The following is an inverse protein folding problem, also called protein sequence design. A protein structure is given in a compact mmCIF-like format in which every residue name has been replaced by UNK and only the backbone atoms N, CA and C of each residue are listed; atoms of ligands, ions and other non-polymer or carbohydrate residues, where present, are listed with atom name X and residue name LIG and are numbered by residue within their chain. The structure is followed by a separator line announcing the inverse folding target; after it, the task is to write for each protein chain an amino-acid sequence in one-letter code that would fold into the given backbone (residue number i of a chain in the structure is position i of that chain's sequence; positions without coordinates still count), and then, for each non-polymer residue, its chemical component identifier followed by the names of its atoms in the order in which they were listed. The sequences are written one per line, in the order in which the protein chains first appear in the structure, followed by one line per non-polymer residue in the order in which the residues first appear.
data_IF_640205350876
#
_entry.id   IF_640205350876
#
_cell.length_a   1.000
_cell.length_b   1.000
_cell.length_c   1.000
_cell.angle_alpha   90.00
_cell.angle_beta   90.00
_cell.angle_gamma   90.00
#
_symmetry.space_group_name_H-M   'P 1'
#
loop_
_entity.id
_entity.type
_entity.pdbx_description
1 polymer ?
#
# COMPACT_ATOMS: atom_id res chain seq x y z
N UNK A 1 6.17 34.01 -12.21
CA UNK A 1 7.14 33.75 -12.14
C UNK A 1 7.34 32.46 -12.64
N UNK A 2 7.79 31.39 -13.45
CA UNK A 2 8.07 30.20 -14.22
C UNK A 2 8.87 29.24 -13.45
N UNK A 3 8.62 28.53 -12.73
CA UNK A 3 9.34 27.76 -12.05
C UNK A 3 9.67 26.40 -13.09
N UNK A 4 11.02 26.25 -13.24
CA UNK A 4 11.45 24.49 -13.77
C UNK A 4 11.80 23.38 -12.56
N UNK A 5 10.52 22.27 -12.85
CA UNK A 5 11.03 21.57 -12.05
C UNK A 5 11.97 20.77 -12.28
N UNK A 6 12.65 20.11 -10.70
CA UNK A 6 14.07 19.49 -10.92
C UNK A 6 14.09 18.41 -11.52
N UNK A 7 13.08 17.66 -11.95
CA UNK A 7 13.02 16.30 -12.82
C UNK A 7 12.94 16.40 -14.21
N UNK A 8 12.70 18.12 -14.39
CA UNK A 8 12.62 18.63 -15.84
C UNK A 8 14.26 18.58 -16.51
N UNK A 9 14.57 19.17 -15.75
CA UNK A 9 16.12 19.77 -15.88
C UNK A 9 16.75 18.01 -16.30
N UNK A 10 16.81 17.35 -14.95
CA UNK A 10 17.22 16.00 -15.19
C UNK A 10 17.02 15.00 -16.39
N UNK A 11 15.45 15.07 -16.83
CA UNK A 11 15.05 14.40 -17.82
C UNK A 11 15.57 14.94 -19.15
N UNK A 12 16.02 16.37 -19.27
CA UNK A 12 16.06 17.24 -20.23
C UNK A 12 16.69 17.94 -20.55
N UNK A 13 18.11 17.16 -19.58
CA UNK A 13 19.13 18.15 -19.53
C UNK A 13 20.03 19.12 -20.39
N UNK A 14 19.82 18.92 -21.87
CA UNK A 14 20.28 19.31 -22.99
C UNK A 14 19.60 20.72 -23.48
N UNK A 15 18.18 20.74 -23.34
CA UNK A 15 17.20 21.68 -23.16
C UNK A 15 17.98 22.89 -22.59
N UNK A 16 18.10 22.55 -21.19
CA UNK A 16 18.56 23.65 -20.27
C UNK A 16 20.03 23.77 -20.24
N UNK A 17 20.75 23.10 -21.00
CA UNK A 17 22.22 23.67 -20.50
C UNK A 17 22.88 24.91 -21.15
N UNK A 18 22.95 25.04 -20.04
CA UNK A 18 24.02 26.88 -20.67
C UNK A 18 22.79 27.68 -20.35
N UNK A 19 21.44 27.49 -19.92
CA UNK A 19 20.00 28.41 -19.93
C UNK A 19 20.02 29.13 -18.89
N UNK A 20 19.20 29.97 -18.50
CA UNK A 20 18.90 30.37 -17.67
C UNK A 20 17.76 29.49 -16.81
N UNK A 21 17.43 29.30 -15.84
CA UNK A 21 17.04 28.47 -15.34
C UNK A 21 16.35 29.22 -13.49
N UNK A 22 15.08 28.54 -13.41
CA UNK A 22 14.91 29.82 -11.81
C UNK A 22 14.20 28.19 -11.40
N UNK A 23 13.94 27.88 -9.93
CA UNK A 23 13.98 26.62 -9.65
C UNK A 23 13.34 26.91 -7.96
N UNK A 24 12.50 26.32 -7.50
CA UNK A 24 11.68 26.67 -5.63
C UNK A 24 12.13 25.28 -5.51
N UNK A 25 12.60 25.42 -4.22
CA UNK A 25 12.63 24.00 -3.11
C UNK A 25 13.08 24.38 -1.81
N UNK A 26 13.39 23.09 -1.33
CA UNK A 26 13.92 23.10 0.32
C UNK A 26 15.39 22.87 0.32
N UNK A 27 16.18 23.73 1.21
CA UNK A 27 17.52 23.32 1.38
C UNK A 27 17.46 21.93 2.59
N UNK A 28 18.29 21.29 1.76
CA UNK A 28 18.57 19.89 1.90
C UNK A 28 19.83 20.30 2.87
N UNK A 29 20.86 20.68 2.40
CA UNK A 29 22.04 21.05 2.87
C UNK A 29 22.97 22.93 2.47
N UNK A 30 23.23 23.18 3.34
CA UNK A 30 24.21 24.89 3.00
C UNK A 30 25.62 24.37 3.34
N UNK A 31 26.34 24.75 2.98
CA UNK A 31 28.12 24.90 3.18
C UNK A 31 28.58 26.02 2.47
N UNK A 32 29.35 27.04 3.15
CA UNK A 32 29.78 28.01 2.80
C UNK A 32 31.51 27.63 3.12
N UNK A 33 32.39 28.61 2.27
CA UNK A 33 33.52 28.93 1.99
C UNK A 33 33.88 30.68 1.99
N UNK A 34 34.90 31.39 1.80
CA UNK A 34 35.19 32.54 2.04
C UNK A 34 34.45 33.00 1.32
N UNK A 35 34.45 32.87 0.01
CA UNK A 35 33.64 33.53 -1.41
C UNK A 35 33.13 33.19 -2.30
N UNK A 36 32.41 31.84 -1.55
CA UNK A 36 31.36 30.80 -2.57
C UNK A 36 30.81 30.08 -1.51
N UNK A 37 29.65 29.73 -1.96
CA UNK A 37 29.20 28.44 -1.04
C UNK A 37 28.36 27.13 -2.59
N UNK A 38 27.65 26.35 -1.22
CA UNK A 38 26.90 25.31 -1.99
C UNK A 38 25.65 24.93 -1.64
N UNK A 39 24.29 25.27 -2.48
CA UNK A 39 23.19 24.28 -1.72
C UNK A 39 22.43 23.57 -2.11
N UNK A 40 22.16 22.68 -2.00
CA UNK A 40 21.56 21.39 -2.36
C UNK A 40 20.07 21.78 -1.69
N UNK A 41 19.54 21.48 -3.27
CA UNK A 41 17.92 21.95 -3.38
C UNK A 41 16.96 21.08 -3.45
N UNK A 42 15.91 20.30 -3.14
CA UNK A 42 15.05 19.25 -3.44
C UNK A 42 14.02 20.16 -3.56
N UNK A 43 13.16 19.66 -4.23
CA UNK A 43 11.93 20.89 -5.19
C UNK A 43 10.69 19.68 -4.77
N UNK A 44 10.82 18.52 -4.30
CA UNK A 44 10.14 17.21 -4.33
C UNK A 44 9.78 16.33 -5.65
N UNK A 45 10.00 17.13 -6.88
CA UNK A 45 9.75 16.37 -7.94
C UNK A 45 10.62 14.97 -8.52
N UNK A 46 11.81 15.22 -8.21
CA UNK A 46 12.75 14.36 -8.46
C UNK A 46 13.40 13.81 -6.88
N UNK A 47 13.63 12.33 -7.31
CA UNK A 47 14.50 11.89 -5.79
C UNK A 47 15.68 12.67 -5.53
N UNK A 48 16.57 12.84 -6.77
CA UNK A 48 17.78 13.50 -6.70
C UNK A 48 17.40 14.85 -6.83
N UNK A 49 18.57 15.55 -6.12
CA UNK A 49 18.26 17.03 -5.54
C UNK A 49 19.20 17.99 -6.04
N UNK A 50 19.19 18.66 -6.57
CA UNK A 50 20.17 19.70 -7.44
C UNK A 50 20.96 20.31 -6.53
N UNK A 51 21.99 20.71 -6.91
CA UNK A 51 23.48 21.25 -6.73
C UNK A 51 23.22 22.59 -7.09
N UNK A 52 23.52 23.71 -5.89
CA UNK A 52 23.29 25.37 -6.28
C UNK A 52 24.83 25.61 -5.89
N UNK A 53 24.96 26.51 -7.06
CA UNK A 53 26.91 27.26 -6.70
C UNK A 53 26.38 28.16 -6.28
N UNK A 54 26.90 29.05 -5.45
CA UNK A 54 26.76 30.55 -5.13
C UNK A 54 27.94 31.21 -4.61
N UNK A 55 28.30 32.85 -5.20
CA UNK A 55 29.35 33.49 -4.89
C UNK A 55 28.75 34.50 -4.31
N UNK A 56 29.71 35.36 -3.52
CA UNK A 56 30.07 36.68 -2.79
C UNK A 56 29.59 38.03 -4.33
N UNK A 57 29.66 37.37 -5.20
CA UNK A 57 28.70 38.47 -5.43
C UNK A 57 27.13 38.52 -5.59
N UNK A 58 26.53 37.80 -4.89
CA UNK A 58 25.55 37.83 -4.66
C UNK A 58 24.92 38.88 -3.96
N UNK A 59 23.89 40.15 -4.14
CA UNK A 59 23.67 41.50 -3.40
C UNK A 59 23.44 40.64 -1.69
N UNK A 60 22.53 39.49 -1.65
CA UNK A 60 22.41 38.91 0.14
C UNK A 60 23.43 37.58 -0.05
N UNK A 61 24.44 37.67 -0.38
CA UNK A 61 25.53 37.09 0.07
C UNK A 61 25.54 36.85 1.60
N UNK A 62 25.07 37.05 2.49
CA UNK A 62 25.87 37.20 3.91
C UNK A 62 24.07 36.43 4.61
N UNK A 63 22.92 36.37 4.14
CA UNK A 63 22.36 36.18 4.17
C UNK A 63 21.52 34.60 3.75
N UNK A 64 22.45 34.50 2.45
CA UNK A 64 22.13 32.95 1.64
C UNK A 64 23.26 32.34 2.19
N UNK A 65 24.50 32.87 3.00
CA UNK A 65 25.57 31.27 4.08
C UNK A 65 24.40 31.33 5.33
N UNK A 66 23.82 31.87 5.93
CA UNK A 66 23.32 31.44 6.96
C UNK A 66 22.10 30.61 7.10
N UNK A 67 21.38 30.32 5.34
CA UNK A 67 20.00 29.35 5.06
C UNK A 67 20.18 28.04 6.03
N UNK A 68 19.35 28.26 6.92
CA UNK A 68 19.51 26.74 7.88
C UNK A 68 18.74 25.75 6.62
N UNK A 69 19.35 24.12 6.86
CA UNK A 69 18.26 23.36 6.47
C UNK A 69 16.92 23.57 6.41
N UNK A 70 16.02 23.08 5.62
CA UNK A 70 14.64 23.09 5.95
C UNK A 70 14.08 24.41 5.52
N UNK A 71 14.73 25.75 5.10
CA UNK A 71 14.27 26.64 4.45
C UNK A 71 13.77 26.84 3.22
N UNK A 72 12.80 27.24 2.87
CA UNK A 72 12.60 27.86 1.17
C UNK A 72 12.91 28.43 0.57
N UNK A 73 13.63 28.06 -0.45
CA UNK A 73 14.70 28.83 -1.37
C UNK A 73 13.61 29.49 -2.99
N UNK A 74 13.69 30.55 -3.63
CA UNK A 74 13.76 30.37 -4.99
C UNK A 74 15.32 30.90 -5.71
N UNK A 75 15.74 30.32 -6.57
CA UNK A 75 16.98 29.97 -7.02
C UNK A 75 16.89 30.37 -8.51
N UNK A 76 17.60 31.80 -8.79
CA UNK A 76 17.33 31.66 -10.68
C UNK A 76 18.81 31.75 -11.04
N UNK A 77 19.01 31.17 -11.40
CA UNK A 77 21.00 30.83 -12.15
C UNK A 77 21.02 30.23 -13.78
N UNK A 78 22.00 30.46 -13.87
CA UNK A 78 22.87 29.49 -15.56
C UNK A 78 23.08 27.78 -14.86
N UNK A 79 22.31 27.01 -15.77
CA UNK A 79 22.36 25.63 -16.09
C UNK A 79 24.24 25.03 -16.53
N UNK A 80 24.56 25.00 -15.43
CA UNK A 80 25.92 24.78 -15.97
C UNK A 80 26.81 23.01 -15.73
N UNK A 81 26.80 22.42 -17.42
CA UNK A 81 27.46 20.84 -17.44
C UNK A 81 28.81 20.85 -16.53
N UNK A 82 28.93 19.59 -15.96
CA UNK A 82 29.84 19.41 -15.29
C UNK A 82 30.01 17.94 -14.82
N UNK A 83 30.34 17.30 -16.64
CA UNK A 83 30.98 15.82 -16.86
C UNK A 83 31.10 15.19 -15.77
N UNK A 84 32.55 15.56 -15.53
CA UNK A 84 33.34 15.02 -14.54
C UNK A 84 33.23 15.15 -13.44
N UNK A 85 31.99 15.39 -12.57
CA UNK A 85 31.53 15.57 -11.58
C UNK A 85 30.37 14.59 -11.41
N UNK A 86 30.17 13.76 -9.76
CA UNK A 86 29.18 13.05 -9.42
C UNK A 86 27.94 14.01 -9.97
N UNK A 87 27.15 14.39 -9.88
CA UNK A 87 26.37 15.24 -10.71
C UNK A 87 26.52 16.12 -12.06
N UNK A 88 25.86 15.54 -13.16
CA UNK A 88 26.81 15.87 -14.51
C UNK A 88 26.20 17.36 -14.51
N UNK A 89 25.61 18.44 -13.42
CA UNK A 89 25.43 19.86 -13.79
C UNK A 89 25.13 20.58 -12.73
N UNK A 90 25.43 21.61 -12.46
CA UNK A 90 25.10 22.69 -11.32
C UNK A 90 24.34 23.52 -11.82
N UNK A 91 23.48 24.27 -10.95
CA UNK A 91 23.12 25.73 -11.02
C UNK A 91 24.03 26.68 -10.43
N UNK A 92 24.44 27.35 -11.24
CA UNK A 92 25.39 28.68 -11.08
C UNK A 92 24.32 29.55 -10.52
N UNK A 93 23.88 30.11 -9.50
CA UNK A 93 23.43 31.14 -8.52
C UNK A 93 23.24 32.17 -9.12
N UNK A 94 22.69 32.88 -9.83
CA UNK A 94 22.38 35.14 -9.97
C UNK A 94 21.59 35.57 -9.27
N UNK A 95 20.78 34.58 -8.78
CA UNK A 95 19.88 34.98 -7.39
C UNK A 95 19.39 33.79 -6.35
N UNK A 96 18.88 34.08 -4.97
CA UNK A 96 18.66 33.33 -4.09
C UNK A 96 17.90 33.94 -3.10
N UNK A 97 16.65 33.85 -3.59
CA UNK A 97 15.60 34.48 -2.59
C UNK A 97 15.27 33.71 -1.61
N UNK A 98 14.97 34.07 -0.18
CA UNK A 98 14.57 33.02 1.14
C UNK A 98 13.26 33.37 0.74
N UNK A 99 12.27 32.63 0.68
CA UNK A 99 10.90 32.42 0.64
C UNK A 99 9.97 32.28 2.03
N UNK A 100 11.10 30.80 2.66
CA UNK A 100 10.21 30.85 4.28
C UNK A 100 12.08 30.14 5.01
N UNK A 101 12.73 31.35 6.16
CA UNK A 101 13.17 30.60 6.64
C UNK A 101 13.09 29.18 7.48
N UNK A 102 14.39 28.81 7.87
CA UNK A 102 14.09 27.84 8.67
C UNK A 102 14.63 27.96 10.00
N UNK A 103 14.40 27.98 11.26
CA UNK A 103 15.42 27.64 12.37
C UNK A 103 15.96 26.43 13.13
N UNK A 104 17.10 27.14 13.48
CA UNK A 104 17.62 26.25 13.86
C UNK A 104 17.66 24.68 14.87
N UNK A 105 16.30 24.66 15.01
CA UNK A 105 15.59 23.77 15.96
C UNK A 105 14.98 22.84 15.09
N UNK A 106 15.23 22.90 13.82
CA UNK A 106 14.40 22.16 12.92
C UNK A 106 14.87 20.85 13.05
N UNK A 107 13.84 20.25 13.15
CA UNK A 107 13.98 18.34 13.52
C UNK A 107 14.76 17.66 12.83
N UNK A 108 15.06 18.04 11.42
CA UNK A 108 15.66 16.88 10.49
C UNK A 108 16.85 17.33 10.14
N UNK A 109 17.76 17.42 11.11
CA UNK A 109 19.26 17.69 11.02
C UNK A 109 19.84 17.01 10.68
N UNK A 110 21.14 17.03 9.39
CA UNK A 110 22.23 16.52 8.90
C UNK A 110 22.79 15.20 9.80
N UNK A 111 21.70 14.38 9.92
CA UNK A 111 22.43 13.23 10.97
C UNK A 111 21.32 11.76 10.79
N UNK A 112 21.59 10.55 11.10
CA UNK A 112 20.59 9.95 10.61
C UNK A 112 19.80 9.40 11.75
N UNK A 113 18.36 9.57 10.95
CA UNK A 113 17.30 9.43 12.32
C UNK A 113 16.89 7.90 12.46
N UNK A 114 16.47 7.63 13.43
CA UNK A 114 15.48 6.48 13.49
C UNK A 114 13.81 6.45 13.27
N UNK A 115 13.56 5.24 12.35
CA UNK A 115 11.97 5.39 11.98
C UNK A 115 11.09 5.55 13.15
N UNK A 116 11.19 5.15 14.42
CA UNK A 116 10.62 5.56 15.55
C UNK A 116 10.56 6.89 15.45
N UNK A 117 11.68 7.51 15.83
CA UNK A 117 11.58 8.89 15.96
C UNK A 117 10.88 9.68 14.71
N UNK A 118 11.25 9.41 13.44
CA UNK A 118 10.25 9.55 12.71
C UNK A 118 8.53 9.81 12.86
N UNK A 119 8.33 8.51 12.64
CA UNK A 119 7.06 8.51 13.49
C UNK A 119 6.56 9.34 14.16
N UNK A 120 6.92 10.14 15.06
CA UNK A 120 6.83 10.65 15.85
C UNK A 120 6.58 12.42 15.29
N UNK A 121 7.58 12.45 14.19
CA UNK A 121 7.13 13.87 12.96
C UNK A 121 6.24 13.61 11.70
N UNK A 122 5.48 12.51 11.79
CA UNK A 122 4.99 11.87 10.10
C UNK A 122 4.84 13.47 9.73
N UNK A 123 4.30 14.26 10.03
CA UNK A 123 4.14 16.09 9.26
C UNK A 123 5.64 16.25 8.80
N UNK A 124 6.99 15.98 8.92
CA UNK A 124 8.20 16.43 8.93
C UNK A 124 8.78 15.23 7.74
N UNK A 125 8.57 14.09 8.39
CA UNK A 125 9.13 12.96 7.86
C UNK A 125 9.40 12.60 5.79
N UNK A 126 8.26 13.43 5.38
CA UNK A 126 8.47 13.38 3.52
C UNK A 126 9.27 14.15 3.42
N UNK A 127 10.61 14.71 4.09
CA UNK A 127 11.52 15.69 3.81
C UNK A 127 12.72 14.66 3.53
N UNK A 128 12.64 13.93 3.99
CA UNK A 128 13.70 13.19 4.15
C UNK A 128 13.77 11.83 3.03
N UNK A 129 14.85 11.55 2.52
CA UNK A 129 15.00 10.56 1.66
C UNK A 129 14.43 9.56 1.45
N UNK A 130 14.25 8.37 2.25
CA UNK A 130 13.54 7.35 2.76
C UNK A 130 12.21 7.54 2.24
N UNK A 131 11.51 8.54 3.06
CA UNK A 131 9.81 8.69 3.01
C UNK A 131 9.43 9.24 1.75
N UNK A 132 10.05 10.25 1.14
CA UNK A 132 10.14 11.00 -0.03
C UNK A 132 10.35 10.04 -1.52
N UNK A 133 11.51 8.77 -1.43
CA UNK A 133 11.15 8.00 -2.14
C UNK A 133 10.12 6.67 -1.57
N UNK A 134 9.63 6.55 -0.72
CA UNK A 134 8.39 5.92 -0.56
C UNK A 134 7.14 5.90 -1.03
N UNK A 135 6.69 7.80 -0.47
CA UNK A 135 5.83 8.12 -0.99
C UNK A 135 5.66 8.29 -2.14
N UNK A 136 6.43 8.52 -2.61
CA UNK A 136 6.92 8.41 -4.65
C UNK A 136 6.66 7.28 -5.46
N UNK A 137 6.99 6.15 -4.64
CA UNK A 137 6.60 4.93 -4.80
C UNK A 137 5.27 4.76 -4.80
N UNK A 138 4.71 4.89 -3.57
CA UNK A 138 3.39 4.29 -2.82
C UNK A 138 2.43 5.20 -4.30
N UNK A 139 2.33 6.53 -4.73
CA UNK A 139 1.64 6.95 -5.63
C UNK A 139 1.68 5.98 -7.22
N UNK A 140 3.16 6.08 -7.25
CA UNK A 140 3.18 5.59 -8.58
C UNK A 140 3.01 4.07 -8.47
N UNK A 141 2.53 3.50 -7.78
CA UNK A 141 1.99 1.93 -7.49
C UNK A 141 0.71 2.46 -7.41
N UNK A 142 -0.31 3.14 -6.61
CA UNK A 142 -1.46 3.45 -6.86
C UNK A 142 -1.97 3.47 -8.32
N UNK A 143 -1.35 4.54 -8.82
CA UNK A 143 -1.52 4.91 -10.70
C UNK A 143 -1.36 3.66 -11.28
N UNK A 144 -0.40 2.60 -11.38
CA UNK A 144 0.19 0.98 -11.96
C UNK A 144 -1.17 0.58 -11.53
N UNK A 145 -1.65 0.11 -10.41
CA UNK A 145 -2.67 -0.52 -10.04
C UNK A 145 -4.55 -0.15 -11.15
N UNK A 146 -4.40 1.38 -10.81
CA UNK A 146 -5.35 1.81 -11.67
C UNK A 146 -4.98 1.78 -13.36
N UNK A 147 -4.15 1.78 -13.59
CA UNK A 147 -3.92 1.94 -15.26
C UNK A 147 -3.83 0.18 -15.40
N UNK A 148 -3.25 -0.74 -14.87
CA UNK A 148 -4.08 -2.14 -15.14
C UNK A 148 -5.18 -2.34 -15.47
N UNK A 149 -5.78 -1.78 -14.51
CA UNK A 149 -7.34 -2.88 -14.70
C UNK A 149 -8.42 -1.68 -15.80
N UNK A 150 -8.09 -0.42 -15.70
CA UNK A 150 -8.77 0.37 -16.70
C UNK A 150 -7.89 0.08 -18.23
N UNK A 151 -6.94 -0.46 -18.73
CA UNK A 151 -6.39 -0.85 -19.73
C UNK A 151 -7.17 -2.31 -19.91
N UNK A 152 -7.60 -3.17 -19.33
CA UNK A 152 -8.55 -4.43 -19.42
C UNK A 152 -10.02 -3.81 -19.05
N UNK A 153 -10.10 -3.22 -19.36
CA UNK A 153 -11.71 -2.99 -19.32
C UNK A 153 -12.42 -3.04 -17.86
N UNK A 154 -11.88 -2.55 -16.73
CA UNK A 154 -12.19 -2.88 -15.50
C UNK A 154 -12.95 -1.81 -14.85
N UNK A 155 -14.21 -1.99 -14.43
CA UNK A 155 -14.88 -0.76 -13.81
C UNK A 155 -14.62 -0.67 -12.47
N UNK A 156 -13.92 0.83 -12.33
CA UNK A 156 -13.43 1.08 -11.50
C UNK A 156 -15.07 1.71 -10.11
N UNK A 157 -15.42 0.90 -9.16
CA UNK A 157 -16.72 1.16 -8.05
C UNK A 157 -16.03 1.66 -6.93
N UNK A 158 -16.96 2.22 -6.57
CA UNK A 158 -16.96 3.07 -5.24
C UNK A 158 -17.86 2.31 -4.17
N UNK A 159 -17.41 1.64 -3.42
CA UNK A 159 -17.97 1.08 -2.56
C UNK A 159 -18.51 1.59 -1.31
N UNK A 160 -19.64 1.73 -0.32
CA UNK A 160 -19.56 2.56 0.96
C UNK A 160 -18.84 2.05 2.09
N UNK A 161 -18.11 3.26 2.95
CA UNK A 161 -17.01 3.22 4.11
C UNK A 161 -17.91 2.66 5.02
N UNK A 162 -19.30 3.61 5.32
CA UNK A 162 -20.02 2.82 6.36
C UNK A 162 -20.56 1.93 5.71
N UNK A 163 -21.03 0.84 6.47
CA UNK A 163 -22.00 -0.28 6.28
C UNK A 163 -22.77 -1.25 7.56
N UNK A 164 -23.89 -1.48 7.23
CA UNK A 164 -24.88 -2.20 8.25
C UNK A 164 -24.43 -3.45 8.19
N UNK A 165 -23.51 -3.94 7.08
CA UNK A 165 -22.89 -5.49 7.09
C UNK A 165 -21.65 -5.54 7.61
N UNK A 166 -21.29 -7.18 7.70
CA UNK A 166 -19.67 -7.60 7.87
C UNK A 166 -19.50 -8.38 6.91
N UNK A 167 -18.74 -7.97 5.84
CA UNK A 167 -17.73 -9.19 5.23
C UNK A 167 -17.41 -9.70 5.50
N UNK A 168 -16.22 -9.72 6.49
CA UNK A 168 -16.12 -11.37 6.80
C UNK A 168 -16.72 -12.38 7.83
N UNK A 169 -17.97 -11.87 8.19
CA UNK A 169 -18.73 -12.38 9.55
C UNK A 169 -18.61 -12.37 10.84
N UNK A 170 -16.66 -12.06 10.83
CA UNK A 170 -16.26 -12.10 12.72
C UNK A 170 -15.22 -10.84 12.63
N UNK A 171 -15.10 -9.89 11.87
CA UNK A 171 -13.98 -8.66 12.16
C UNK A 171 -14.67 -8.04 13.14
N UNK A 172 -13.78 -7.48 13.96
CA UNK A 172 -13.87 -6.30 14.51
C UNK A 172 -13.67 -4.81 13.97
N UNK A 173 -15.28 -4.40 14.27
CA UNK A 173 -15.67 -3.03 13.24
C UNK A 173 -15.68 -2.01 14.57
N UNK A 174 -15.10 -0.71 13.96
CA UNK A 174 -15.25 0.51 14.40
C UNK A 174 -16.52 0.84 14.35
N UNK A 175 -17.57 1.12 15.27
CA UNK A 175 -18.43 1.68 15.04
C UNK A 175 -18.63 3.26 14.75
N UNK A 176 -19.95 3.34 13.57
CA UNK A 176 -19.73 4.56 13.22
C UNK A 176 -21.31 5.46 13.90
N UNK A 177 -21.81 6.06 14.98
CA UNK A 177 -22.49 6.78 15.30
C UNK A 177 -22.46 8.07 16.01
N UNK A 178 -23.19 9.17 16.12
CA UNK A 178 -24.15 10.41 16.30
C UNK A 178 -24.64 10.35 17.78
N UNK A 179 -24.63 9.27 18.49
CA UNK A 179 -25.37 9.06 19.90
C UNK A 179 -24.42 10.08 20.54
N UNK A 180 -24.83 10.90 21.62
CA UNK A 180 -24.12 11.06 22.60
C UNK A 180 -23.67 9.55 23.78
N UNK A 181 -22.28 9.50 23.84
CA UNK A 181 -21.69 8.37 24.99
C UNK A 181 -21.80 8.86 25.78
N UNK A 182 -22.15 10.01 26.04
CA UNK A 182 -22.51 10.24 27.81
C UNK A 182 -23.88 10.23 28.13
N UNK A 183 -25.05 9.92 27.19
CA UNK A 183 -25.66 10.04 27.46
C UNK A 183 -26.90 8.94 26.49
N UNK A 184 -26.41 7.31 26.36
CA UNK A 184 -26.79 6.83 25.58
C UNK A 184 -28.37 6.45 25.26
N UNK A 185 -29.05 6.86 24.26
CA UNK A 185 -31.11 6.65 24.75
C UNK A 185 -30.79 4.97 24.74
N UNK A 186 -32.06 4.31 25.72
CA UNK A 186 -32.11 3.15 25.37
C UNK A 186 -33.20 2.70 25.45
N UNK A 187 -33.38 1.58 24.90
CA UNK A 187 -34.82 0.42 24.85
C UNK A 187 -35.28 0.53 26.08
N UNK A 188 -37.09 -0.38 26.51
CA UNK A 188 -36.95 -0.99 27.50
C UNK A 188 -36.61 -2.07 27.58
N UNK A 189 -35.66 -2.90 27.24
CA UNK A 189 -34.52 -3.86 27.35
C UNK A 189 -33.09 -3.75 27.83
N UNK A 190 -32.70 -1.98 28.02
CA UNK A 190 -32.03 -1.58 28.40
C UNK A 190 -30.68 -1.46 27.22
N UNK A 191 -30.62 -2.27 25.89
CA UNK A 191 -30.41 -2.03 24.99
C UNK A 191 -30.24 -0.37 24.04
N UNK A 192 -29.01 -0.37 23.47
CA UNK A 192 -29.21 0.69 22.74
C UNK A 192 -30.19 1.04 21.87
N UNK A 193 -30.99 2.61 21.81
CA UNK A 193 -31.93 2.76 21.09
C UNK A 193 -31.44 3.39 20.00
N UNK A 194 -31.05 2.29 18.84
CA UNK A 194 -30.21 3.50 17.81
C UNK A 194 -31.64 3.61 16.67
N UNK A 195 -32.55 3.53 16.53
CA UNK A 195 -33.63 4.48 16.03
C UNK A 195 -33.67 5.59 16.09
N UNK A 196 -32.62 6.53 17.19
CA UNK A 196 -32.25 7.63 17.44
C UNK A 196 -31.06 7.81 16.71
N UNK A 197 -30.12 7.16 16.31
CA UNK A 197 -29.17 7.28 15.14
C UNK A 197 -29.12 7.82 14.06
N UNK A 198 -28.16 8.40 13.46
CA UNK A 198 -27.76 9.25 12.09
C UNK A 198 -28.84 7.89 11.09
N UNK A 199 -28.54 6.90 11.49
CA UNK A 199 -29.17 5.87 10.13
C UNK A 199 -30.20 4.91 10.71
N UNK A 200 -30.26 5.22 12.08
CA UNK A 200 -31.43 4.32 12.52
C UNK A 200 -31.55 3.17 12.81
N UNK A 201 -30.18 2.44 12.52
CA UNK A 201 -29.48 1.14 12.78
C UNK A 201 -27.85 1.22 13.03
N UNK A 202 -27.17 -0.41 13.94
CA UNK A 202 -25.94 0.12 14.31
C UNK A 202 -25.50 0.44 12.43
N UNK A 203 -24.50 0.92 12.70
CA UNK A 203 -23.51 1.29 11.26
C UNK A 203 -22.07 0.76 12.12
N UNK A 204 -21.08 0.60 11.26
CA UNK A 204 -19.60 0.40 10.99
C UNK A 204 -18.78 1.18 9.72
N UNK A 205 -17.15 0.99 10.14
CA UNK A 205 -16.38 1.47 9.04
C UNK A 205 -16.21 -0.23 8.55
N UNK A 206 -16.38 -0.35 7.14
CA UNK A 206 -16.18 -1.13 6.29
C UNK A 206 -14.71 -2.09 6.49
N UNK A 207 -15.02 -3.57 6.74
CA UNK A 207 -13.48 -4.13 6.94
C UNK A 207 -13.04 -4.42 5.21
N UNK A 208 -13.83 -4.37 3.85
CA UNK A 208 -13.98 -5.23 2.75
C UNK A 208 -15.18 -4.24 2.37
N UNK A 209 -14.95 -3.84 0.47
CA UNK A 209 -15.75 -3.56 -0.44
C UNK A 209 -16.22 -5.03 -1.13
N UNK A 210 -15.96 -5.98 -0.80
CA UNK A 210 -16.04 -7.08 -1.96
C UNK A 210 -17.81 -7.21 -1.90
N UNK A 211 -18.40 -7.44 -0.93
CA UNK A 211 -19.61 -8.11 -0.78
C UNK A 211 -20.38 -7.17 -1.74
N UNK A 212 -20.26 -5.48 -1.39
CA UNK A 212 -20.96 -4.54 -2.62
C UNK A 212 -20.19 -4.65 -4.09
N UNK A 213 -19.06 -4.77 -4.10
CA UNK A 213 -18.34 -4.94 -5.48
C UNK A 213 -19.20 -6.39 -6.32
N UNK A 214 -19.44 -7.37 -5.66
CA UNK A 214 -19.57 -8.26 -6.31
C UNK A 214 -21.10 -8.06 -7.15
N UNK A 215 -21.95 -7.34 -6.69
CA UNK A 215 -23.38 -6.37 -7.04
C UNK A 215 -23.16 -5.80 -8.52
N UNK A 216 -21.87 -5.37 -8.81
CA UNK A 216 -21.87 -4.34 -9.84
C UNK A 216 -20.97 -5.95 -11.04
N UNK A 217 -20.08 -6.55 -10.50
CA UNK A 217 -19.31 -7.41 -11.30
C UNK A 217 -20.64 -8.66 -12.00
N UNK A 218 -21.48 -8.95 -11.35
CA UNK A 218 -22.66 -9.24 -12.24
C UNK A 218 -23.81 -8.03 -13.18
N UNK A 219 -23.08 -6.94 -13.07
CA UNK A 219 -23.91 -6.21 -13.95
C UNK A 219 -22.76 -6.03 -15.09
N UNK A 220 -21.67 -5.71 -14.73
CA UNK A 220 -20.13 -4.79 -15.08
C UNK A 220 -19.44 -6.09 -15.72
N UNK A 221 -19.64 -7.10 -15.89
CA UNK A 221 -18.74 -8.75 -15.45
C UNK A 221 -17.19 -8.10 -15.19
N UNK A 222 -16.21 -7.23 -15.00
CA UNK A 222 -15.16 -7.18 -14.06
C UNK A 222 -15.15 -5.82 -13.52
N UNK A 223 -14.91 -5.63 -11.84
CA UNK A 223 -14.86 -4.30 -11.68
C UNK A 223 -13.57 -4.65 -10.59
N UNK A 224 -13.61 -3.30 -9.93
CA UNK A 224 -12.33 -3.18 -8.86
C UNK A 224 -12.97 -2.14 -7.87
N UNK A 225 -12.47 -2.53 -6.53
CA UNK A 225 -12.57 -1.64 -5.44
C UNK A 225 -10.61 -1.00 -5.42
N UNK A 226 -11.17 0.58 -4.91
CA UNK A 226 -9.71 0.67 -4.20
C UNK A 226 -9.72 1.71 -3.59
N UNK A 227 -10.16 1.67 -2.39
CA UNK A 227 -10.35 2.29 -1.08
C UNK A 227 -10.46 1.57 0.13
N UNK A 228 -10.46 2.59 1.30
CA UNK A 228 -9.61 2.42 2.20
C UNK A 228 -10.49 1.64 3.47
N UNK A 229 -9.89 0.76 4.12
CA UNK A 229 -10.81 -0.44 4.68
C UNK A 229 -10.35 -0.28 6.42
N UNK A 230 -11.25 -0.77 7.55
CA UNK A 230 -10.50 -0.80 8.68
C UNK A 230 -10.91 -1.45 9.60
N UNK A 231 -9.76 -1.91 9.99
CA UNK A 231 -10.29 -3.10 11.31
C UNK A 231 -9.71 -2.72 12.46
N UNK A 232 -10.61 -3.31 13.61
CA UNK A 232 -10.27 -2.48 15.13
C UNK A 232 -9.65 -3.52 15.94
N UNK A 233 -8.88 -4.84 15.20
CA UNK A 233 -8.30 -5.79 15.87
C UNK A 233 -6.99 -5.39 16.92
N UNK A 234 -6.97 -5.56 18.20
CA UNK A 234 -6.32 -5.25 18.73
C UNK A 234 -5.00 -5.85 18.47
N UNK A 235 -4.31 -5.48 17.61
CA UNK A 235 -2.66 -6.42 17.13
C UNK A 235 -1.84 -5.48 16.60
N UNK A 236 -0.80 -5.20 17.34
CA UNK A 236 0.77 -4.14 17.56
C UNK A 236 1.68 -4.86 16.76
N UNK A 237 1.26 -5.42 15.75
CA UNK A 237 2.22 -6.37 15.00
C UNK A 237 3.25 -5.27 13.79
N UNK A 238 3.98 -5.67 12.58
CA UNK A 238 4.44 -4.86 11.91
C UNK A 238 3.85 -4.37 10.51
N UNK A 239 3.04 -5.48 10.17
CA UNK A 239 1.64 -6.17 9.47
C UNK A 239 0.63 -5.23 9.80
N UNK A 240 -0.04 -4.90 11.07
CA UNK A 240 -1.61 -4.49 10.83
C UNK A 240 -1.22 -2.86 11.22
N UNK A 241 -2.70 -2.35 10.39
CA UNK A 241 -2.89 -1.05 10.80
C UNK A 241 -4.41 -0.75 10.74
N UNK A 242 -5.00 -0.06 11.57
CA UNK A 242 -6.20 -0.23 11.89
C UNK A 242 -7.24 0.88 10.60
N UNK A 243 -6.49 1.49 9.60
CA UNK A 243 -6.85 2.06 8.50
C UNK A 243 -6.02 1.32 7.36
N UNK A 244 -6.37 1.13 6.37
CA UNK A 244 -5.00 0.41 5.00
C UNK A 244 -6.37 0.64 4.03
N UNK A 245 -5.79 0.24 3.01
CA UNK A 245 -6.07 0.53 1.65
C UNK A 245 -6.00 -1.34 0.83
N UNK A 246 -7.25 -1.38 0.63
CA UNK A 246 -7.34 -2.59 -0.02
C UNK A 246 -7.97 -2.39 -1.31
N UNK A 247 -7.01 -3.37 -2.57
CA UNK A 247 -7.62 -3.49 -3.93
C UNK A 247 -7.91 -4.54 -4.43
N UNK A 248 -9.42 -4.51 -4.92
CA UNK A 248 -10.50 -5.85 -4.87
C UNK A 248 -11.12 -5.92 -6.17
N UNK A 249 -10.58 -6.54 -7.18
CA UNK A 249 -11.40 -7.00 -7.99
C UNK A 249 -12.15 -7.99 -7.81
N UNK A 250 -13.70 -8.32 -8.58
CA UNK A 250 -14.39 -9.17 -8.89
C UNK A 250 -14.60 -9.61 -10.35
N UNK A 251 -14.79 -10.82 -10.98
CA UNK A 251 -14.33 -11.31 -12.71
C UNK A 251 -15.58 -12.21 -12.65
N UNK A 252 -16.64 -11.60 -13.17
CA UNK A 252 -18.01 -12.97 -13.53
C UNK A 252 -17.44 -13.81 -14.64
N UNK A 253 -18.02 -15.08 -14.93
CA UNK A 253 -17.98 -15.86 -15.73
C UNK A 253 -16.56 -16.47 -15.45
N UNK A 254 -15.77 -16.10 -14.16
CA UNK A 254 -14.62 -16.88 -14.11
C UNK A 254 -14.35 -17.70 -12.48
N UNK A 255 -13.63 -18.73 -13.08
CA UNK A 255 -13.10 -19.63 -11.89
C UNK A 255 -12.04 -19.49 -10.89
N UNK A 256 -11.34 -19.99 -9.83
CA UNK A 256 -10.08 -19.99 -9.24
C UNK A 256 -8.68 -19.38 -10.40
N UNK A 257 -8.95 -20.58 -11.05
CA UNK A 257 -7.48 -20.00 -12.28
C UNK A 257 -7.31 -19.01 -12.92
N UNK A 258 -8.97 -18.78 -13.28
CA UNK A 258 -9.38 -17.17 -13.88
C UNK A 258 -8.76 -16.27 -13.14
N UNK A 259 -8.68 -16.56 -11.67
CA UNK A 259 -8.15 -15.26 -10.70
C UNK A 259 -6.46 -15.20 -9.97
N UNK A 260 -6.21 -16.22 -10.37
CA UNK A 260 -5.02 -17.05 -9.70
C UNK A 260 -4.19 -15.61 -10.97
N UNK A 261 -4.61 -16.24 -12.69
CA UNK A 261 -3.87 -15.58 -13.74
C UNK A 261 -3.99 -14.02 -13.53
N UNK A 262 -5.07 -13.42 -12.99
CA UNK A 262 -5.30 -12.11 -13.04
C UNK A 262 -4.56 -11.37 -11.96
N UNK A 263 -4.40 -12.15 -10.65
CA UNK A 263 -3.96 -11.97 -9.50
C UNK A 263 -2.21 -11.76 -9.78
N UNK A 264 -1.54 -12.82 -10.53
CA UNK A 264 0.08 -13.26 -10.95
C UNK A 264 0.07 -12.28 -12.29
N UNK A 265 -0.69 -11.89 -12.77
CA UNK A 265 -0.74 -10.73 -14.09
C UNK A 265 -0.38 -9.38 -13.47
N UNK A 266 -1.42 -9.02 -12.59
CA UNK A 266 -1.23 -7.61 -11.68
C UNK A 266 -0.33 -7.44 -10.93
N UNK A 267 0.34 -8.38 -10.20
CA UNK A 267 1.65 -8.41 -9.14
C UNK A 267 2.59 -8.11 -9.98
N UNK A 268 2.99 -8.92 -11.40
CA UNK A 268 3.96 -8.43 -12.56
C UNK A 268 3.87 -7.40 -13.06
N UNK A 269 2.68 -6.54 -13.36
CA UNK A 269 2.62 -5.68 -14.26
C UNK A 269 3.25 -4.12 -13.57
N UNK A 270 2.80 -4.67 -11.85
CA UNK A 270 2.78 -3.28 -11.10
C UNK A 270 4.34 -3.62 -10.44
N UNK A 271 5.09 -4.48 -10.06
CA UNK A 271 6.65 -4.50 -9.98
C UNK A 271 7.15 -3.94 -11.13
N UNK A 272 6.76 -4.32 -12.42
CA UNK A 272 7.61 -4.06 -13.96
C UNK A 272 7.74 -2.65 -13.73
N UNK A 273 6.06 -1.67 -13.60
CA UNK A 273 5.62 -0.58 -13.75
C UNK A 273 6.64 0.30 -13.14
N UNK A 274 6.81 0.27 -12.05
CA UNK A 274 7.52 0.54 -10.49
C UNK A 274 8.96 0.51 -10.93
N UNK A 275 9.88 -0.05 -11.18
CA UNK A 275 11.21 -0.55 -11.46
C UNK A 275 11.53 0.44 -12.53
N UNK A 276 10.58 0.12 -13.83
CA UNK A 276 10.70 1.15 -14.83
C UNK A 276 10.74 2.66 -14.89
N UNK A 277 9.98 2.64 -13.73
CA UNK A 277 9.41 4.44 -13.83
C UNK A 277 9.81 5.20 -12.32
N UNK A 278 10.17 4.59 -11.65
CA UNK A 278 11.35 5.24 -9.95
C UNK A 278 12.50 4.65 -10.00
N UNK A 279 13.18 4.41 -11.02
CA UNK A 279 14.68 3.62 -10.91
C UNK A 279 15.48 4.44 -9.40
N UNK A 280 15.63 5.65 -10.05
CA UNK A 280 16.87 6.14 -8.81
C UNK A 280 16.28 5.59 -7.06
N UNK A 281 15.25 6.38 -7.00
CA UNK A 281 14.22 5.29 -5.65
C UNK A 281 14.38 4.16 -5.34
N UNK A 282 13.82 3.20 -6.35
CA UNK A 282 14.64 1.49 -6.30
C UNK A 282 15.98 1.04 -6.05
N UNK A 283 16.52 1.88 -6.60
CA UNK A 283 17.82 1.99 -6.44
C UNK A 283 18.48 1.79 -5.04
N UNK A 284 18.11 3.22 -4.52
CA UNK A 284 18.01 3.55 -2.66
C UNK A 284 17.63 2.52 -2.20
N UNK A 285 16.34 1.95 -2.26
CA UNK A 285 15.87 0.93 -1.37
C UNK A 285 16.73 -0.10 -1.39
N UNK A 286 17.21 -0.57 -2.72
CA UNK A 286 18.15 -1.66 -2.84
C UNK A 286 19.78 -1.44 -1.69
N UNK A 287 19.82 -0.56 -1.73
CA UNK A 287 21.39 0.06 -1.34
C UNK A 287 21.36 0.17 -0.02
N UNK A 288 20.38 0.95 0.53
CA UNK A 288 20.60 1.64 1.89
C UNK A 288 19.11 0.82 2.69
N UNK A 289 17.63 0.34 2.35
CA UNK A 289 16.78 -0.25 3.33
C UNK A 289 17.01 -1.93 3.10
N UNK A 290 16.89 -2.81 1.51
CA UNK A 290 16.62 -4.05 1.90
C UNK A 290 17.75 -4.42 0.26
N UNK A 291 19.13 -4.93 0.55
CA UNK A 291 19.81 -5.41 0.17
C UNK A 291 18.99 -6.58 -0.67
N UNK A 292 19.02 -7.04 -2.07
CA UNK A 292 18.78 -7.76 -2.60
C UNK A 292 17.41 -7.50 -2.65
N UNK A 293 16.35 -6.48 -2.79
CA UNK A 293 15.30 -6.50 -3.04
C UNK A 293 15.07 -6.51 -4.44
N UNK A 294 16.08 -5.69 -5.35
CA UNK A 294 15.54 -6.05 -6.74
C UNK A 294 15.58 -7.02 -7.28
N UNK A 295 16.52 -8.07 -7.07
CA UNK A 295 17.03 -9.73 -7.25
C UNK A 295 15.11 -10.71 -6.99
N UNK A 296 15.27 -9.91 -5.52
CA UNK A 296 13.60 -10.42 -5.31
C UNK A 296 12.69 -10.18 -6.20
N UNK A 297 12.36 -9.07 -5.99
CA UNK A 297 11.14 -8.23 -7.49
C UNK A 297 11.57 -8.91 -8.14
N UNK A 298 12.84 -9.02 -9.15
CA UNK A 298 12.98 -9.87 -10.19
C UNK A 298 12.78 -11.33 -10.32
N UNK A 299 12.98 -11.73 -9.32
CA UNK A 299 12.44 -13.23 -9.09
C UNK A 299 10.45 -13.16 -9.36
N UNK A 300 9.84 -12.96 -8.87
CA UNK A 300 8.57 -12.70 -8.88
C UNK A 300 8.13 -12.05 -10.79
N UNK A 301 8.92 -11.34 -11.12
CA UNK A 301 8.60 -11.00 -12.74
C UNK A 301 8.53 -12.31 -13.96
N UNK A 302 9.71 -12.61 -13.56
CA UNK A 302 10.09 -13.86 -14.83
C UNK A 302 10.12 -14.98 -14.54
N UNK A 303 9.11 -15.47 -13.07
CA UNK A 303 8.93 -16.81 -12.92
C UNK A 303 7.57 -16.74 -13.01
N UNK A 304 6.85 -18.19 -13.40
CA UNK A 304 5.48 -18.63 -13.29
C UNK A 304 5.44 -19.02 -11.63
N UNK A 305 4.00 -18.65 -10.95
CA UNK A 305 3.71 -18.61 -9.70
C UNK A 305 3.54 -20.39 -9.58
N UNK A 306 4.25 -20.71 -8.75
CA UNK A 306 3.88 -22.23 -8.71
C UNK A 306 2.55 -22.15 -7.55
N UNK A 307 1.92 -23.59 -7.63
CA UNK A 307 0.67 -23.91 -7.03
C UNK A 307 1.02 -25.21 -6.62
N UNK A 308 -0.11 -25.38 -5.39
CA UNK A 308 0.09 -26.02 -4.27
C UNK A 308 -1.52 -26.03 -3.68
N UNK A 309 -2.01 -27.06 -3.52
CA UNK A 309 -3.15 -27.04 -2.45
C UNK A 309 -2.92 -27.48 -0.99
N UNK A 310 -3.43 -26.70 -0.55
CA UNK A 310 -3.57 -26.28 1.58
C UNK A 310 -3.03 -27.90 2.02
N UNK A 311 -3.69 -28.99 1.39
CA UNK A 311 -3.50 -30.11 1.71
C UNK A 311 -2.01 -30.97 1.41
N UNK A 312 -1.72 -30.39 0.13
CA UNK A 312 -0.15 -30.64 -0.04
C UNK A 312 1.13 -29.82 0.73
N UNK A 313 0.77 -28.51 0.89
CA UNK A 313 1.32 -27.64 1.54
C UNK A 313 1.53 -28.28 2.80
N UNK A 314 0.48 -28.82 3.49
CA UNK A 314 0.78 -28.89 5.27
C UNK A 314 1.67 -30.65 5.16
N UNK A 315 1.54 -31.67 3.84
CA UNK A 315 2.18 -32.31 4.09
C UNK A 315 3.32 -32.39 3.54
N UNK A 316 4.08 -31.28 2.88
CA UNK A 316 5.22 -30.64 2.83
C UNK A 316 6.12 -30.22 4.36
N UNK A 317 5.35 -29.05 4.84
CA UNK A 317 5.42 -28.30 5.78
C UNK A 317 5.41 -29.49 6.86
N UNK A 318 5.03 -30.33 7.22
CA UNK A 318 4.65 -31.32 8.47
C UNK A 318 6.22 -32.28 8.51
N UNK A 319 6.69 -31.99 7.20
CA UNK A 319 7.88 -32.77 7.44
C UNK A 319 9.78 -31.82 8.12
N UNK A 320 9.08 -30.63 8.00
CA UNK A 320 9.80 -29.72 8.87
C UNK A 320 9.46 -29.45 10.08
N UNK A 321 8.35 -29.68 10.54
CA UNK A 321 8.06 -29.11 12.18
C UNK A 321 9.37 -28.93 12.91
N UNK A 322 10.17 -29.40 13.18
CA UNK A 322 10.98 -28.93 14.07
C UNK A 322 11.58 -27.55 13.64
N UNK A 323 11.55 -27.27 12.61
CA UNK A 323 12.42 -26.39 12.10
C UNK A 323 11.19 -25.06 12.27
N UNK A 324 9.94 -24.91 13.03
CA UNK A 324 9.18 -24.01 13.18
C UNK A 324 8.68 -23.80 14.79
N UNK A 325 8.04 -22.85 14.72
CA UNK A 325 7.62 -22.41 16.25
C UNK A 325 6.40 -22.76 16.51
N UNK A 326 5.51 -22.61 15.61
CA UNK A 326 4.08 -23.02 15.02
C UNK A 326 3.98 -24.44 14.28
N UNK A 327 3.95 -25.51 15.21
CA UNK A 327 3.61 -27.18 14.47
C UNK A 327 2.65 -27.07 13.70
N UNK A 328 2.52 -27.05 12.07
CA UNK A 328 1.73 -27.06 11.61
C UNK A 328 0.65 -28.76 11.34
N UNK A 329 -0.40 -28.33 11.21
CA UNK A 329 -1.85 -29.80 11.36
C UNK A 329 -2.15 -29.43 10.33
N UNK A 330 -3.22 -30.20 9.62
CA UNK A 330 -4.28 -30.11 8.69
C UNK A 330 -5.55 -29.39 9.28
N UNK A 331 -6.06 -27.93 8.87
CA UNK A 331 -7.19 -27.53 9.58
C UNK A 331 -6.25 -26.05 10.44
N UNK A 332 -4.96 -26.20 10.31
CA UNK A 332 -4.43 -25.29 10.71
C UNK A 332 -4.51 -24.19 9.79
N UNK A 333 -4.18 -22.17 10.64
CA UNK A 333 -3.77 -21.33 10.00
C UNK A 333 -1.94 -21.18 10.09
N UNK A 334 -1.91 -20.85 8.35
CA UNK A 334 -0.48 -21.18 7.75
C UNK A 334 0.18 -19.46 8.82
N UNK A 335 0.81 -19.84 9.19
CA UNK A 335 1.65 -18.63 9.66
C UNK A 335 3.00 -18.02 8.50
N UNK A 336 3.17 -16.98 9.18
CA UNK A 336 4.17 -16.08 8.01
C UNK A 336 5.57 -17.34 7.84
N UNK A 337 5.87 -18.12 8.82
CA UNK A 337 7.62 -18.52 8.75
C UNK A 337 7.22 -19.39 7.83
N UNK A 338 5.57 -20.54 7.79
CA UNK A 338 5.39 -21.82 7.25
C UNK A 338 5.14 -21.25 5.53
N UNK A 339 4.52 -19.57 5.41
CA UNK A 339 4.46 -19.45 4.06
C UNK A 339 6.15 -19.01 3.37
N UNK A 340 6.58 -18.47 4.55
CA UNK A 340 7.88 -18.01 3.67
C UNK A 340 8.70 -19.13 3.37
N UNK A 341 8.96 -20.40 4.08
CA UNK A 341 8.94 -21.44 3.97
C UNK A 341 9.11 -22.39 2.48
N UNK A 342 7.50 -21.62 2.56
CA UNK A 342 7.14 -22.45 1.09
C UNK A 342 8.24 -21.38 0.14
N UNK A 343 8.19 -20.44 0.07
CA UNK A 343 8.64 -19.60 -1.17
C UNK A 343 9.97 -19.64 -1.55
N UNK A 344 10.57 -19.49 0.19
CA UNK A 344 11.80 -19.16 0.01
C UNK A 344 12.94 -20.77 0.14
N UNK A 345 11.95 -21.47 0.49
CA UNK A 345 13.11 -22.50 0.54
C UNK A 345 12.48 -24.26 -0.52
N UNK A 346 11.18 -24.16 -0.09
CA UNK A 346 10.62 -25.09 -1.60
C UNK A 346 10.69 -25.22 -2.98
N UNK A 347 10.29 -23.65 -3.17
CA UNK A 347 9.55 -23.43 -4.29
C UNK A 347 10.55 -22.41 -4.88
N UNK A 348 11.08 -21.71 -4.41
CA UNK A 348 12.14 -20.14 -4.30
C UNK A 348 11.50 -19.27 -5.19
N UNK A 349 10.31 -18.99 -5.16
CA UNK A 349 9.22 -18.30 -6.61
C UNK A 349 7.73 -18.01 -5.58
N UNK A 350 7.44 -17.03 -5.94
CA UNK A 350 6.03 -17.05 -5.31
C UNK A 350 4.88 -18.50 -5.53
N UNK A 351 4.16 -18.47 -4.67
CA UNK A 351 3.46 -19.20 -5.05
C UNK A 351 1.51 -19.50 -4.46
N UNK A 352 0.87 -20.12 -4.95
CA UNK A 352 -0.32 -19.92 -4.88
C UNK A 352 -1.51 -21.59 -4.04
N UNK A 353 -1.24 -20.99 -2.68
CA UNK A 353 -1.94 -21.93 -2.00
C UNK A 353 -3.42 -22.32 -2.01
N UNK A 354 -4.25 -23.51 -2.40
CA UNK A 354 -5.58 -23.73 -2.70
C UNK A 354 -6.27 -24.20 -2.29
N UNK A 355 -7.70 -24.39 -2.01
CA UNK A 355 -8.10 -25.38 -1.56
C UNK A 355 -7.72 -25.34 0.20
N UNK A 356 -8.46 -24.20 0.61
CA UNK A 356 -8.11 -24.53 2.40
C UNK A 356 -9.26 -25.05 2.94
N UNK A 357 -9.35 -25.27 4.12
CA UNK A 357 -10.41 -25.90 4.85
C UNK A 357 -11.34 -24.99 5.01
N UNK A 358 -12.54 -25.00 5.38
CA UNK A 358 -13.64 -24.28 5.28
C UNK A 358 -14.20 -23.89 6.96
N UNK A 359 -13.99 -24.30 7.50
CA UNK A 359 -13.83 -23.78 8.78
C UNK A 359 -12.99 -22.49 9.18
N UNK A 360 -11.57 -22.67 8.71
CA UNK A 360 -10.67 -21.24 8.23
C UNK A 360 -10.89 -20.13 7.27
N UNK A 361 -11.83 -20.38 6.77
CA UNK A 361 -12.24 -19.63 6.10
C UNK A 361 -13.60 -18.57 5.63
N UNK A 362 -13.76 -17.75 5.39
CA UNK A 362 -15.12 -16.87 4.85
C UNK A 362 -16.15 -17.82 4.43
N UNK A 363 -17.26 -17.61 4.76
CA UNK A 363 -18.48 -18.25 4.37
C UNK A 363 -19.12 -17.61 2.46
N UNK A 364 -18.71 -16.93 1.93
CA UNK A 364 -18.35 -16.64 0.81
C UNK A 364 -18.14 -17.42 -0.68
N UNK A 365 -16.89 -17.76 0.19
CA UNK A 365 -16.37 -18.83 -0.65
C UNK A 365 -16.82 -20.34 -1.18
N UNK A 366 -16.43 -20.51 -2.64
CA UNK A 366 -17.21 -21.64 -2.88
C UNK A 366 -16.57 -22.84 -2.37
N UNK A 367 -17.85 -24.00 -2.20
CA UNK A 367 -17.46 -24.99 -1.69
C UNK A 367 -16.89 -26.23 -2.48
N UNK A 368 -16.18 -27.26 -2.59
CA UNK A 368 -15.35 -28.11 -3.15
C UNK A 368 -16.11 -28.94 -3.30
N UNK A 369 -16.23 -29.91 -4.35
CA UNK A 369 -17.09 -31.31 -3.77
C UNK A 369 -16.89 -32.06 -2.69
N UNK A 370 -15.57 -32.31 -2.31
CA UNK A 370 -15.04 -32.88 -1.00
C UNK A 370 -15.95 -32.55 -0.11
N UNK A 371 -16.36 -31.40 0.17
CA UNK A 371 -17.45 -30.85 1.28
C UNK A 371 -16.22 -30.57 2.49
N UNK A 372 -15.27 -30.23 2.62
CA UNK A 372 -14.46 -30.13 3.17
C UNK A 372 -13.24 -29.05 3.86
N UNK A 373 -13.31 -28.49 1.70
CA UNK A 373 -12.26 -27.71 1.50
C UNK A 373 -13.31 -26.24 0.86
N UNK A 374 -12.63 -24.93 0.69
CA UNK A 374 -13.57 -24.23 -0.16
C UNK A 374 -12.35 -24.10 -1.25
N UNK A 375 -12.75 -23.54 -2.22
CA UNK A 375 -12.22 -23.11 -3.57
C UNK A 375 -11.30 -21.45 -3.31
N UNK A 376 -10.37 -21.44 -2.08
CA UNK A 376 -9.83 -20.58 -1.84
C UNK A 376 -8.41 -20.10 -2.08
N UNK A 377 -8.06 -19.10 -2.12
CA UNK A 377 -6.50 -18.64 -3.01
C UNK A 377 -5.57 -17.74 -1.78
N UNK A 378 -4.28 -18.19 -0.91
CA UNK A 378 -3.60 -16.89 -0.77
C UNK A 378 -2.14 -16.74 -1.84
N UNK A 379 -1.92 -15.92 -2.40
CA UNK A 379 -0.53 -15.83 -3.12
C UNK A 379 0.22 -15.49 -2.11
N UNK A 380 1.44 -16.29 -1.90
CA UNK A 380 2.68 -16.33 -1.38
C UNK A 380 3.59 -15.78 -2.08
N UNK A 381 4.56 -14.61 -1.37
CA UNK A 381 5.59 -13.78 -2.29
C UNK A 381 7.42 -14.26 -1.27
N UNK A 382 8.25 -14.11 -1.57
CA UNK A 382 9.08 -14.30 -0.60
C UNK A 382 9.31 -13.27 -0.25
N UNK A 383 9.88 -13.19 1.29
CA UNK A 383 10.25 -12.08 2.27
C UNK A 383 9.11 -11.66 2.81
N UNK A 384 7.44 -11.62 2.66
CA UNK A 384 6.41 -11.20 3.45
C UNK A 384 5.55 -12.19 3.47
N UNK A 385 5.30 -13.67 2.61
CA UNK A 385 4.83 -14.74 2.79
C UNK A 385 3.62 -14.35 1.99
N UNK A 386 2.10 -14.49 3.09
CA UNK A 386 0.72 -13.81 2.03
C UNK A 386 0.47 -12.38 1.65
N UNK A 387 -0.04 -12.19 0.49
CA UNK A 387 0.19 -10.69 -0.24
C UNK A 387 -1.17 -10.17 -1.01
N UNK A 388 -1.70 -11.55 -1.32
CA UNK A 388 -3.00 -11.18 -2.05
C UNK A 388 -3.82 -12.78 -1.72
N UNK A 389 -5.07 -12.25 -0.94
CA UNK A 389 -6.30 -13.67 -0.36
C UNK A 389 -7.00 -13.39 -1.28
N UNK A 390 -8.03 -14.65 -2.00
CA UNK A 390 -8.51 -14.68 -2.96
C UNK A 390 -9.79 -16.01 -2.84
N UNK A 391 -10.80 -16.07 -3.66
CA UNK A 391 -11.44 -17.01 -3.67
C UNK A 391 -12.36 -17.36 -5.20
N UNK A 392 -12.45 -18.33 -5.65
CA UNK A 392 -14.03 -18.40 -6.59
C UNK A 392 -15.33 -18.49 -5.19
N UNK A 393 -16.21 -17.72 -5.55
CA UNK A 393 -17.18 -17.28 -4.87
C UNK A 393 -18.17 -18.32 -4.86
N UNK A 394 -19.56 -18.67 -3.67
CA UNK A 394 -20.30 -19.53 -3.78
C UNK A 394 -21.65 -18.86 -4.46
N UNK A 395 -21.81 -19.74 -5.66
CA UNK A 395 -23.15 -19.45 -6.61
C UNK A 395 -23.86 -19.96 -6.73
N UNK A 396 -24.01 -21.01 -5.75
CA UNK A 396 -24.67 -21.59 -5.35
C UNK A 396 -26.17 -21.07 -4.19
N UNK A 397 -27.08 -20.90 -4.15
CA UNK A 397 -27.99 -19.84 -3.23
C UNK A 397 -28.17 -20.53 -2.00
N UNK A 398 -28.70 -22.00 -2.28
CA UNK A 398 -28.67 -22.75 -1.33
C UNK A 398 -27.59 -23.03 -0.26
N UNK A 399 -26.55 -23.19 -0.66
CA UNK A 399 -24.95 -23.52 -0.23
C UNK A 399 -25.04 -22.15 0.58
N UNK A 400 -24.89 -21.36 -0.33
CA UNK A 400 -24.54 -20.02 0.42
C UNK A 400 -25.37 -19.71 1.63
N UNK A 401 -26.81 -19.89 1.67
CA UNK A 401 -27.59 -19.89 2.66
C UNK A 401 -27.07 -20.42 3.92
N UNK A 402 -26.79 -21.80 3.71
CA UNK A 402 -26.49 -22.74 4.79
C UNK A 402 -25.22 -22.18 5.40
N UNK A 403 -23.80 -21.63 4.69
CA UNK A 403 -22.61 -21.10 5.06
C UNK A 403 -23.10 -20.21 5.84
N UNK A 404 -23.95 -19.18 5.74
CA UNK A 404 -24.64 -17.65 6.50
C UNK A 404 -24.76 -18.50 7.88
N UNK A 405 -25.97 -19.59 7.70
CA UNK A 405 -26.70 -19.84 9.15
C UNK A 405 -25.61 -20.81 9.88
N UNK A 406 -24.84 -21.58 9.01
CA UNK A 406 -23.62 -22.23 9.78
C UNK A 406 -22.12 -21.51 10.31
N UNK A 407 -22.39 -20.14 10.28
CA UNK A 407 -21.51 -19.41 10.84
C UNK A 407 -22.21 -18.05 11.74
N UNK A 408 -23.44 -18.81 12.51
CA UNK A 408 -24.38 -17.85 12.95
C UNK A 408 -24.54 -16.28 12.79
N UNK A 409 -24.58 -15.68 11.41
CA UNK A 409 -24.76 -14.69 10.63
C UNK A 409 -26.42 -14.68 10.75
N UNK A 410 -26.74 -13.39 10.22
CA UNK A 410 -28.39 -13.63 10.50
C UNK A 410 -28.58 -12.91 8.80
N UNK A 411 -29.68 -13.98 8.21
CA UNK A 411 -29.85 -14.19 7.08
C UNK A 411 -30.41 -12.64 6.24
N UNK A 412 -31.27 -11.61 7.27
CA UNK A 412 -31.73 -10.68 6.97
C UNK A 412 -30.25 -9.29 6.28
N UNK A 413 -29.35 -9.87 7.16
CA UNK A 413 -28.09 -8.94 6.58
C UNK A 413 -27.54 -8.60 5.44
N UNK A 414 -27.65 -10.14 5.10
CA UNK A 414 -26.93 -11.14 3.66
C UNK A 414 -28.41 -11.15 2.09
N UNK A 415 -29.31 -10.46 2.76
CA UNK A 415 -30.67 -10.49 1.67
C UNK A 415 -30.28 -9.97 0.62
N UNK A 416 -29.63 -8.59 0.13
CA UNK A 416 -28.66 -8.06 -0.87
C UNK A 416 -27.93 -9.43 -1.85
N UNK A 417 -27.16 -9.69 -0.97
CA UNK A 417 -26.50 -10.60 -1.27
C UNK A 417 -26.43 -11.80 -1.80
N UNK A 418 -27.59 -12.34 -0.93
CA UNK A 418 -28.31 -13.56 -1.51
C UNK A 418 -29.29 -13.52 -2.71
N UNK A 419 -29.83 -12.68 -3.05
CA UNK A 419 -30.25 -11.89 -4.24
C UNK A 419 -29.38 -12.37 -5.79
N UNK A 420 -28.52 -11.76 -5.05
CA UNK A 420 -27.22 -12.08 -6.60
C UNK A 420 -27.36 -13.53 -6.96
N UNK A 421 -27.78 -14.41 -6.18
CA UNK A 421 -27.84 -16.01 -6.31
C UNK A 421 -28.88 -16.41 -7.23
N UNK A 422 -30.01 -15.48 -7.07
CA UNK A 422 -31.70 -15.92 -7.25
C UNK A 422 -31.93 -15.39 -8.58
N UNK A 423 -30.72 -14.36 -8.87
CA UNK A 423 -31.66 -13.70 -9.96
C UNK A 423 -30.61 -13.28 -10.72
N UNK A 424 -30.33 -14.54 -11.66
CA UNK A 424 -29.62 -14.34 -12.67
C UNK A 424 -27.62 -14.85 -12.11
N UNK A 425 -27.06 -15.96 -11.17
CA UNK A 425 -26.31 -16.30 -10.62
C UNK A 425 -25.46 -16.39 -11.85
N UNK A 426 -24.21 -16.10 -11.32
CA UNK A 426 -23.33 -16.58 -12.44
C UNK A 426 -21.46 -16.93 -11.61
N UNK A 427 -21.22 -18.01 -11.54
CA UNK A 427 -19.34 -18.52 -11.16
C UNK A 427 -19.20 -16.71 -11.40
N UNK A 428 -18.21 -16.71 -10.34
CA UNK A 428 -17.15 -15.51 -10.19
C UNK A 428 -16.38 -15.52 -8.91
N UNK A 429 -15.28 -14.88 -9.17
CA UNK A 429 -14.09 -14.55 -8.37
C UNK A 429 -13.51 -13.62 -8.40
N UNK A 430 -12.81 -12.99 -6.92
CA UNK A 430 -12.11 -12.00 -6.87
C UNK A 430 -11.00 -12.71 -5.68
N UNK A 431 -10.58 -11.43 -5.52
CA UNK A 431 -8.95 -11.45 -4.61
C UNK A 431 -9.05 -9.73 -4.13
N UNK A 432 -8.33 -10.16 -2.59
CA UNK A 432 -8.10 -8.59 -1.97
C UNK A 432 -6.81 -8.47 -2.10
N UNK A 433 -5.76 -7.37 -2.47
CA UNK A 433 -4.40 -7.08 -2.47
C UNK A 433 -4.59 -5.84 -1.21
N UNK A 434 -4.03 -6.34 -0.33
CA UNK A 434 -3.49 -4.81 0.86
C UNK A 434 -2.56 -3.76 0.09
N UNK A 435 -3.03 -2.90 -0.52
CA UNK A 435 -2.02 -1.93 -0.95
C UNK A 435 -0.86 -1.59 -0.07
N UNK A 436 -0.84 -1.30 1.13
CA UNK A 436 0.38 -1.11 1.95
C UNK A 436 1.50 -2.76 2.16
N UNK A 437 0.91 -3.21 1.74
CA UNK A 437 1.53 -4.77 2.42
C UNK A 437 2.44 -4.43 0.98
N UNK A 438 1.48 -4.64 -0.48
CA UNK A 438 2.16 -4.13 -1.74
C UNK A 438 3.31 -3.42 -1.71
N UNK A 439 3.16 -2.23 -1.14
CA UNK A 439 4.43 -0.89 -0.85
C UNK A 439 5.21 -1.36 -0.25
N UNK A 440 5.29 -1.76 1.51
CA UNK A 440 6.37 -2.61 1.86
C UNK A 440 7.12 -3.46 0.77
N UNK A 441 6.34 -4.22 0.07
CA UNK A 441 7.15 -5.55 -0.50
C UNK A 441 8.30 -4.68 -1.71
N UNK A 442 7.14 -3.81 -2.31
CA UNK A 442 8.70 -3.03 -3.34
C UNK A 442 9.37 -2.44 -3.24
N UNK A 443 9.21 -1.78 -1.51
CA UNK A 443 10.15 -0.73 -1.13
C UNK A 443 11.44 -1.28 -0.12
N UNK A 444 11.02 -2.64 0.20
CA UNK A 444 11.49 -2.87 1.17
C UNK A 444 11.66 -3.07 3.02
N UNK A 445 10.10 -1.49 2.69
CA UNK A 445 10.09 -1.38 4.24
C UNK A 445 9.48 -2.53 5.20
N UNK A 446 10.23 -2.79 6.70
CA UNK A 446 9.85 -3.69 7.14
C UNK A 446 8.58 -3.13 8.10
N UNK A 447 7.75 -2.36 8.50
CA UNK A 447 7.01 -2.35 9.13
C UNK A 447 6.05 -0.94 8.48
N UNK A 448 4.52 -1.51 8.53
CA UNK A 448 3.38 -0.84 8.06
C UNK A 448 2.94 0.64 7.93
N UNK A 449 3.61 0.64 9.18
CA UNK A 449 3.75 2.68 10.09
C UNK A 449 4.97 3.29 8.76
N UNK A 450 5.36 2.37 8.17
CA UNK A 450 6.31 3.03 7.38
C UNK A 450 6.22 3.49 6.24
N UNK A 451 4.80 2.86 5.58
CA UNK A 451 4.43 3.59 3.88
C UNK A 451 2.73 3.83 4.07
N UNK A 452 2.23 4.12 5.01
CA UNK A 452 1.49 5.14 5.35
C UNK A 452 1.68 6.23 5.95
N UNK A 453 1.09 7.57 5.04
CA UNK A 453 1.91 9.31 5.55
C UNK A 453 1.24 9.12 6.93
N UNK A 454 -0.23 8.91 7.36
CA UNK A 454 -0.21 9.14 8.79
C UNK A 454 -1.03 7.85 9.00
N UNK A 455 -0.16 6.93 9.86
CA UNK A 455 -0.29 5.84 10.40
C UNK A 455 -1.47 5.68 11.62
N UNK A 456 -3.12 4.95 11.53
CA UNK A 456 -3.53 4.62 12.54
C UNK A 456 -3.60 3.09 13.01
N UNK A 457 -3.14 3.05 14.46
CA UNK A 457 -3.09 1.99 14.49
C UNK A 457 -3.51 1.97 16.34
N UNK A 458 -3.27 0.90 16.89
CA UNK A 458 -3.62 0.94 18.50
C UNK A 458 -2.94 1.45 19.13
N UNK A 459 -3.31 2.32 20.33
CA UNK A 459 -3.29 3.86 20.65
C UNK A 459 -2.51 5.13 20.11
N UNK A 460 -2.60 4.89 18.79
CA UNK A 460 -1.94 5.64 17.63
C UNK A 460 -3.35 6.39 16.98
N UNK A 461 -3.14 7.79 16.86
CA UNK A 461 -4.54 8.58 16.02
C UNK A 461 -3.95 9.94 15.76
N UNK A 462 -2.62 10.33 15.73
CA UNK A 462 -1.63 11.53 15.91
C UNK A 462 -1.29 11.63 14.69
N UNK A 463 -1.93 13.07 14.59
CA UNK A 463 -2.25 13.72 13.24
C UNK A 463 -2.54 13.41 11.82
#
# INVERSE_FOLDING_TARGET
MELVNVREIFKNTIRYENQQVTIGGWVRSNRNSKNFGFIVVNDGTFFEPIQVVYGDGLENYEEVCKINVGAAVIVKGQLVPTPEEKQPFKIQAAEVTVEGASTPDYPLQKKRHTFEYLRTISHLRPRTNTFEAVFRVRSLCAYAIHKFFQERDFVYVHTPLITGSDCEGAGEMFQVTTLDLKDVPKKQDKTVDYTKDFFGKPTNLTVSGQLNGETYAMAFKNIYTFGPTFRAENSNTTRHAAEFWMIEPEIAFADLEDDMMLAESMLKYVINYVIEHAPEEMAFFNNFVDKGLLDRLENVVNNDFARVTYTEAIKILSKHNDKFDYKVSWGCDLQTEHERYLTEQIYKRPVFVTDYPKEIKAFYMKLNEDGKTVAAVDCLVPGIGEIIGGSQREDDYDKLLARIQDMGLKEEDYKFYLDLRKYGSARHAGFGLGFERCVMYLTGMANIRDVIPFPRTVNNCEL
#
